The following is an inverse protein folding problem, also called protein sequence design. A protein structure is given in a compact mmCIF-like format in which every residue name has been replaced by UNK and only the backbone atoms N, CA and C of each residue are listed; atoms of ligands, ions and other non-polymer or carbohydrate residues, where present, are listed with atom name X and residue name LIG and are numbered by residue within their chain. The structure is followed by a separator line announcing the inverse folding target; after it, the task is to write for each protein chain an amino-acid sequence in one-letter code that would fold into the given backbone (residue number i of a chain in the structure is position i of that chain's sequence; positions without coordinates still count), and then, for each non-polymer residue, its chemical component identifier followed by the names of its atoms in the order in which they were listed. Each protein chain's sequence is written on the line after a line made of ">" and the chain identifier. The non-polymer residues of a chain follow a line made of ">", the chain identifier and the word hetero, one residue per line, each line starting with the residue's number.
data_IF_784767507994
#
_entry.id   IF_784767507994
#
_cell.length_a   1.000
_cell.length_b   1.000
_cell.length_c   1.000
_cell.angle_alpha   90.00
_cell.angle_beta   90.00
_cell.angle_gamma   90.00
#
_symmetry.space_group_name_H-M   'P 1'
#
loop_
_entity.id
_entity.type
_entity.pdbx_description
1 polymer ?
#
# COMPACT_ATOMS: atom_id res chain seq x y z
N UNK A 1 52.62 19.93 6.12
CA UNK A 1 51.66 19.05 5.92
C UNK A 1 50.40 18.69 6.67
N UNK A 2 49.97 19.56 6.54
CA UNK A 2 48.33 18.80 6.92
C UNK A 2 47.94 17.89 6.19
N UNK A 3 47.42 16.54 7.51
CA UNK A 3 46.98 16.01 6.77
C UNK A 3 45.59 15.99 6.60
N UNK A 4 45.14 16.17 5.61
CA UNK A 4 43.55 15.91 5.34
C UNK A 4 42.75 14.93 5.85
N UNK A 5 42.27 15.12 7.09
CA UNK A 5 41.26 14.36 8.05
C UNK A 5 40.20 14.05 6.47
N UNK A 6 40.09 12.70 5.64
CA UNK A 6 39.00 12.44 5.25
C UNK A 6 37.50 12.66 6.08
N UNK A 7 36.88 13.21 5.54
CA UNK A 7 35.46 13.58 6.23
C UNK A 7 34.70 11.95 6.00
N UNK A 8 34.88 11.04 7.19
CA UNK A 8 33.94 9.77 7.57
C UNK A 8 32.76 10.31 7.50
N UNK A 9 31.78 10.25 6.14
CA UNK A 9 30.29 10.95 5.79
C UNK A 9 29.83 9.54 6.59
N UNK A 10 29.34 10.28 7.96
CA UNK A 10 28.44 9.31 8.90
C UNK A 10 26.88 9.51 8.03
N UNK A 11 26.18 8.28 7.76
CA UNK A 11 25.46 8.51 7.03
C UNK A 11 24.25 9.08 8.00
N UNK A 12 23.42 9.81 7.39
CA UNK A 12 22.25 10.44 8.01
C UNK A 12 21.27 10.33 7.61
N UNK A 13 19.88 10.28 8.34
CA UNK A 13 18.66 10.01 7.56
C UNK A 13 18.16 11.44 7.27
N UNK A 14 17.89 11.88 6.09
CA UNK A 14 17.40 13.16 5.84
C UNK A 14 15.94 13.32 5.61
N UNK A 15 15.13 11.96 5.32
CA UNK A 15 13.68 11.95 5.27
C UNK A 15 13.48 10.52 5.87
N UNK A 16 11.93 10.66 6.24
CA UNK A 16 11.00 9.21 5.95
C UNK A 16 9.76 9.62 5.86
N UNK A 17 9.22 8.80 5.01
CA UNK A 17 7.81 8.65 4.50
C UNK A 17 7.22 7.70 4.68
N UNK A 18 5.57 7.60 4.63
CA UNK A 18 4.70 6.57 4.85
C UNK A 18 4.79 6.01 3.37
N UNK A 19 4.67 4.94 3.33
CA UNK A 19 4.22 4.33 2.18
C UNK A 19 2.66 3.44 2.57
N UNK A 20 1.77 3.69 2.19
CA UNK A 20 0.43 2.54 2.34
C UNK A 20 0.37 1.72 0.69
N UNK A 21 0.86 0.24 1.06
CA UNK A 21 0.17 -0.42 0.02
C UNK A 21 -1.15 -0.94 -0.45
N UNK A 22 -1.95 -0.57 -1.13
CA UNK A 22 -3.51 -1.81 -1.62
C UNK A 22 -2.73 -2.34 -2.24
N UNK A 23 -2.83 -3.54 -1.37
CA UNK A 23 -2.75 -5.19 -1.93
C UNK A 23 -4.15 -5.92 -1.75
N UNK A 24 -4.89 -5.52 -2.87
CA UNK A 24 -6.45 -6.25 -2.61
C UNK A 24 -6.23 -7.81 -2.78
N UNK A 25 -4.86 -8.86 -3.53
CA UNK A 25 -4.98 -9.75 -3.66
C UNK A 25 -4.44 -10.98 -2.23
N UNK A 26 -3.51 -9.94 -1.56
CA UNK A 26 -3.34 -10.62 -0.28
C UNK A 26 -4.36 -10.84 0.74
N UNK A 27 -5.71 -9.91 0.19
CA UNK A 27 -6.63 -10.35 1.16
C UNK A 27 -6.53 -12.20 1.30
N UNK A 28 -6.81 -12.64 0.29
CA UNK A 28 -7.18 -13.89 -0.03
C UNK A 28 -6.43 -15.09 0.87
N UNK A 29 -4.85 -14.45 0.81
CA UNK A 29 -4.25 -14.86 1.77
C UNK A 29 -3.89 -15.13 3.38
N UNK A 30 -5.13 -13.86 3.45
CA UNK A 30 -4.85 -13.95 5.17
C UNK A 30 -5.61 -15.17 6.12
N UNK A 31 -5.47 -15.91 6.86
CA UNK A 31 -5.44 -16.42 8.00
C UNK A 31 -7.23 -16.90 7.57
N UNK A 32 -7.76 -15.97 8.08
CA UNK A 32 -9.61 -16.15 8.22
C UNK A 32 -10.24 -16.50 6.68
N UNK A 33 -9.91 -15.41 5.95
CA UNK A 33 -9.97 -16.37 4.18
C UNK A 33 -9.49 -17.75 3.64
N UNK A 34 -8.31 -17.51 4.37
CA UNK A 34 -7.64 -18.70 3.72
C UNK A 34 -8.56 -20.60 4.55
N UNK A 35 -9.05 -20.36 5.58
CA UNK A 35 -9.72 -21.50 6.97
C UNK A 35 -10.98 -21.16 6.16
N UNK A 36 -11.74 -20.17 5.62
CA UNK A 36 -13.21 -20.45 5.54
C UNK A 36 -13.38 -20.72 3.78
N UNK A 37 -12.33 -20.25 3.01
CA UNK A 37 -12.71 -20.55 1.60
C UNK A 37 -12.29 -22.21 1.34
N UNK A 38 -11.04 -23.20 2.48
CA UNK A 38 -10.90 -24.36 2.19
C UNK A 38 -12.03 -24.98 2.88
N UNK A 39 -13.02 -24.29 3.19
CA UNK A 39 -14.59 -25.16 3.93
C UNK A 39 -16.00 -24.54 3.13
N UNK A 40 -15.74 -23.42 2.26
CA UNK A 40 -16.99 -22.65 1.76
C UNK A 40 -16.53 -23.16 0.27
N UNK A 41 -15.69 -22.85 -0.60
CA UNK A 41 -15.48 -23.07 -1.90
C UNK A 41 -15.38 -21.73 -2.60
N UNK A 42 -15.57 -21.84 -3.62
CA UNK A 42 -15.47 -20.61 -5.01
C UNK A 42 -16.79 -19.88 -4.79
N UNK A 43 -17.93 -19.92 -3.54
CA UNK A 43 -19.32 -18.98 -4.00
C UNK A 43 -18.63 -17.98 -2.80
N UNK A 44 -18.14 -18.37 -1.64
CA UNK A 44 -17.30 -16.91 -1.25
C UNK A 44 -16.37 -16.73 -1.61
N UNK A 45 -15.44 -17.45 -2.25
CA UNK A 45 -14.24 -16.57 -3.23
C UNK A 45 -14.68 -14.69 -3.75
N UNK A 46 -16.18 -15.57 -4.62
CA UNK A 46 -16.36 -15.14 -6.04
C UNK A 46 -17.07 -13.36 -5.13
N UNK A 47 -17.44 -13.58 -4.05
CA UNK A 47 -17.81 -12.89 -2.55
C UNK A 47 -17.27 -12.04 -1.95
N UNK A 48 -16.35 -12.62 -1.76
CA UNK A 48 -14.65 -11.98 -1.09
C UNK A 48 -14.55 -10.74 -2.04
N UNK A 49 -14.09 -11.25 -3.48
CA UNK A 49 -13.79 -10.72 -4.72
C UNK A 49 -14.28 -9.41 -5.06
N UNK A 50 -15.89 -9.80 -5.14
CA UNK A 50 -17.18 -8.70 -5.46
C UNK A 50 -16.96 -7.72 -4.26
N UNK A 51 -16.36 -7.48 -3.17
CA UNK A 51 -16.16 -6.97 -1.82
C UNK A 51 -14.76 -6.17 -1.55
N UNK A 52 -14.04 -6.53 -2.20
CA UNK A 52 -12.33 -6.21 -2.71
C UNK A 52 -12.85 -4.35 -2.79
N UNK A 53 -11.75 -4.02 -2.22
CA UNK A 53 -11.78 -2.08 -2.60
C UNK A 53 -11.06 -1.73 -3.78
N UNK A 54 -11.49 -0.79 -4.96
CA UNK A 54 -10.59 -0.71 -5.52
C UNK A 54 -9.67 0.58 -5.06
N UNK A 55 -8.31 0.55 -6.52
CA UNK A 55 -7.51 1.52 -5.53
C UNK A 55 -8.09 3.03 -5.23
N UNK A 56 -8.98 2.91 -6.24
CA UNK A 56 -9.47 4.69 -5.84
C UNK A 56 -10.19 4.66 -4.65
N UNK A 57 -10.99 3.76 -4.19
CA UNK A 57 -11.72 3.98 -2.77
C UNK A 57 -10.61 3.96 -1.45
N UNK A 58 -9.27 2.88 -1.78
CA UNK A 58 -8.74 3.16 -0.99
C UNK A 58 -7.90 4.56 -0.99
N UNK A 59 -7.46 5.17 -2.31
CA UNK A 59 -7.16 6.61 -1.89
C UNK A 59 -8.06 7.52 -1.02
N UNK A 60 -9.81 7.12 -1.57
CA UNK A 60 -10.58 8.22 -1.24
C UNK A 60 -10.72 7.98 0.28
N UNK A 61 -10.26 6.95 0.80
CA UNK A 61 -10.85 7.14 2.37
C UNK A 61 -9.84 7.80 3.19
N UNK A 62 -10.91 8.84 3.86
CA UNK A 62 -10.54 9.88 4.43
C UNK A 62 -9.42 9.30 6.08
N UNK A 63 -9.23 8.46 6.67
CA UNK A 63 -8.14 8.35 7.36
C UNK A 63 -7.03 7.88 6.75
N UNK A 64 -6.83 7.38 5.39
CA UNK A 64 -5.75 7.43 4.84
C UNK A 64 -5.23 8.67 4.21
N UNK A 65 -5.87 9.88 3.70
CA UNK A 65 -6.05 11.14 3.82
C UNK A 65 -4.93 12.12 4.56
N UNK A 66 -5.33 11.27 5.94
CA UNK A 66 -5.03 12.11 6.79
C UNK A 66 -3.32 11.71 7.23
N UNK A 67 -3.29 10.30 7.33
CA UNK A 67 -2.05 9.20 7.57
C UNK A 67 -0.98 9.48 6.50
N UNK A 68 -1.07 9.90 4.85
CA UNK A 68 0.01 10.21 4.32
C UNK A 68 -0.21 12.19 4.04
N UNK A 69 -1.03 12.87 5.10
CA UNK A 69 -0.34 13.95 5.30
C UNK A 69 -1.17 15.69 4.83
N UNK A 70 -2.50 14.80 3.94
CA UNK A 70 -3.43 15.47 3.37
C UNK A 70 -4.27 16.08 3.87
N UNK A 71 -4.59 15.53 5.06
CA UNK A 71 -5.76 16.27 5.88
C UNK A 71 -5.27 16.66 7.48
N UNK A 72 -5.77 17.19 8.36
CA UNK A 72 -5.41 16.95 9.60
C UNK A 72 -6.08 16.03 10.55
N UNK A 73 -5.76 15.31 11.72
CA UNK A 73 -6.12 14.12 12.07
C UNK A 73 -7.87 14.82 12.65
N UNK A 74 -8.22 16.13 12.74
CA UNK A 74 -9.42 16.83 13.44
C UNK A 74 -10.74 16.34 12.98
N UNK A 75 -10.49 16.55 11.25
CA UNK A 75 -11.25 15.94 10.01
C UNK A 75 -12.05 15.16 10.69
N UNK A 76 -11.25 13.95 11.47
CA UNK A 76 -11.92 12.54 11.42
C UNK A 76 -12.78 12.37 12.70
N UNK A 77 -12.89 13.91 12.89
CA UNK A 77 -13.77 13.98 14.50
C UNK A 77 -15.23 14.23 13.60
N UNK A 78 -15.31 15.34 12.90
CA UNK A 78 -16.51 15.88 12.60
C UNK A 78 -16.74 15.07 11.07
N UNK A 79 -16.48 14.41 10.22
CA UNK A 79 -16.42 13.68 9.29
C UNK A 79 -17.67 12.42 9.64
N UNK A 80 -18.30 12.10 8.80
CA UNK A 80 -19.62 11.12 9.03
C UNK A 80 -19.12 10.04 8.89
N UNK A 81 -19.55 9.24 9.99
CA UNK A 81 -19.37 7.58 10.31
C UNK A 81 -20.55 6.90 9.56
N UNK A 82 -20.05 5.92 8.90
CA UNK A 82 -18.67 4.62 8.47
C UNK A 82 -17.91 5.53 7.27
N UNK A 83 -16.33 5.48 7.98
CA UNK A 83 -15.80 6.42 6.81
C UNK A 83 -15.35 5.82 5.42
N UNK A 84 -15.62 4.55 5.63
CA UNK A 84 -15.93 3.47 4.13
C UNK A 84 -16.75 3.61 3.47
N UNK A 85 -18.09 4.53 4.04
CA UNK A 85 -18.87 4.96 3.06
C UNK A 85 -18.97 5.82 2.35
N UNK A 86 -18.04 6.84 3.05
CA UNK A 86 -17.67 8.13 2.36
C UNK A 86 -16.78 8.68 2.34
N UNK A 87 -16.29 7.72 0.75
CA UNK A 87 -14.91 8.73 0.25
C UNK A 87 -15.02 10.05 0.06
N UNK A 88 -13.68 10.84 0.11
CA UNK A 88 -13.18 11.91 -0.28
C UNK A 88 -13.27 12.11 -2.13
N UNK A 89 -13.49 12.90 -2.34
CA UNK A 89 -13.98 13.46 -3.55
C UNK A 89 -12.47 14.04 -4.16
N UNK A 90 -11.69 13.79 -5.32
CA UNK A 90 -10.27 14.02 -5.56
C UNK A 90 -9.53 13.84 -5.00
N UNK A 91 -9.77 12.95 -4.07
CA UNK A 91 -8.37 12.29 -3.28
C UNK A 91 -6.90 12.26 -3.65
N UNK A 92 -6.21 12.80 -3.42
CA UNK A 92 -4.56 12.21 -4.08
C UNK A 92 -3.93 11.04 -3.82
N UNK A 93 -3.28 10.75 -4.48
CA UNK A 93 -2.39 9.35 -3.74
C UNK A 93 -1.26 10.17 -3.25
N UNK A 94 -0.76 11.51 -3.31
CA UNK A 94 0.51 11.23 -2.72
C UNK A 94 -0.14 12.67 -1.68
N UNK A 95 0.80 12.56 -0.66
CA UNK A 95 0.78 13.59 0.46
C UNK A 95 2.16 14.24 1.17
N UNK A 96 2.04 14.97 2.22
CA UNK A 96 2.97 15.55 2.34
C UNK A 96 4.25 14.80 3.22
N UNK A 97 3.44 13.30 3.88
CA UNK A 97 3.93 12.67 5.11
C UNK A 97 3.75 11.42 4.39
N UNK A 98 3.87 11.32 3.37
CA UNK A 98 3.82 9.69 2.43
C UNK A 98 2.64 9.54 1.08
N UNK A 99 2.33 8.27 0.94
CA UNK A 99 2.04 8.11 -0.39
C UNK A 99 1.20 6.53 -0.60
N UNK A 100 0.27 6.58 -0.96
CA UNK A 100 -0.53 5.36 -1.21
C UNK A 100 0.07 4.98 -2.75
N UNK A 101 0.52 3.58 -2.88
CA UNK A 101 0.97 2.99 -3.91
C UNK A 101 -0.29 1.80 -3.99
N UNK A 102 -0.52 1.09 -5.52
CA UNK A 102 -1.13 0.65 -6.10
C UNK A 102 -0.94 -1.03 -5.86
N UNK A 103 -1.42 -1.94 -6.18
CA UNK A 103 -0.96 -3.26 -6.07
C UNK A 103 0.21 -4.01 -6.93
N UNK A 104 0.53 -3.44 -8.41
CA UNK A 104 1.54 -3.49 -9.05
C UNK A 104 2.88 -2.99 -8.84
N UNK A 105 2.44 -1.70 -8.17
CA UNK A 105 3.33 -1.10 -7.81
C UNK A 105 4.14 -1.59 -6.49
N UNK A 106 3.15 -1.84 -5.72
CA UNK A 106 3.70 -2.82 -4.37
C UNK A 106 4.78 -3.98 -4.92
N UNK A 107 4.51 -4.87 -5.83
CA UNK A 107 4.80 -5.92 -6.43
C UNK A 107 6.30 -5.95 -7.22
N UNK A 108 6.07 -4.65 -7.89
CA UNK A 108 7.60 -4.12 -8.53
C UNK A 108 8.51 -3.37 -7.56
N UNK A 109 8.12 -3.75 -6.38
CA UNK A 109 9.23 -2.82 -5.19
C UNK A 109 9.45 -3.80 -4.68
N UNK A 110 8.66 -4.86 -4.28
CA UNK A 110 8.87 -6.45 -3.80
C UNK A 110 10.24 -7.24 -4.49
N UNK A 111 9.77 -7.40 -5.74
CA UNK A 111 10.61 -8.24 -6.30
C UNK A 111 11.72 -7.31 -7.00
N UNK A 112 11.89 -6.07 -6.84
CA UNK A 112 13.44 -5.37 -6.77
C UNK A 112 13.76 -5.22 -5.61
N UNK A 113 13.18 -5.82 -4.10
CA UNK A 113 14.47 -5.88 -2.73
C UNK A 113 14.22 -7.48 -2.87
N UNK A 114 14.07 -8.11 -3.74
CA UNK A 114 14.42 -9.58 -3.52
C UNK A 114 15.38 -9.94 -3.83
N UNK A 115 16.35 -9.84 -2.19
CA UNK A 115 17.87 -10.47 -2.88
C UNK A 115 17.71 -12.21 -2.67
N UNK A 116 16.45 -12.60 -1.89
CA UNK A 116 16.53 -14.01 -1.58
C UNK A 116 16.18 -14.97 -2.58
N UNK A 117 15.67 -14.40 -3.78
CA UNK A 117 14.65 -14.88 -5.13
C UNK A 117 13.59 -15.75 -4.66
N UNK A 118 12.84 -15.35 -3.54
CA UNK A 118 12.01 -15.70 -2.85
C UNK A 118 10.54 -15.62 -3.82
N UNK A 119 10.64 -14.33 -4.65
CA UNK A 119 9.30 -13.94 -5.64
C UNK A 119 9.61 -14.21 -7.08
N UNK A 120 8.77 -14.99 -7.12
CA UNK A 120 8.10 -15.98 -8.83
C UNK A 120 6.84 -15.05 -9.26
N UNK A 121 7.49 -14.32 -10.36
CA UNK A 121 6.23 -13.97 -11.14
C UNK A 121 5.59 -15.05 -11.65
N UNK A 122 4.62 -14.71 -12.91
CA UNK A 122 4.15 -15.36 -14.04
C UNK A 122 4.62 -14.69 -14.75
N UNK A 123 4.79 -15.40 -16.10
CA UNK A 123 5.07 -14.93 -16.82
C UNK A 123 4.31 -13.68 -17.74
N UNK A 124 2.99 -14.22 -17.41
CA UNK A 124 1.42 -13.36 -17.81
C UNK A 124 1.58 -12.38 -16.92
N UNK A 125 2.31 -11.92 -15.88
CA UNK A 125 2.04 -10.78 -14.73
C UNK A 125 3.66 -10.47 -15.00
N UNK A 126 4.65 -10.69 -15.30
CA UNK A 126 5.66 -9.84 -15.23
C UNK A 126 5.64 -8.74 -15.88
N UNK A 127 5.24 -8.67 -17.12
CA UNK A 127 5.03 -7.63 -18.10
C UNK A 127 4.45 -6.66 -17.32
N UNK A 128 3.88 -6.86 -16.24
CA UNK A 128 2.57 -5.24 -15.92
C UNK A 128 3.12 -4.54 -14.85
N UNK A 129 4.54 -5.35 -14.35
CA UNK A 129 5.29 -4.57 -13.41
C UNK A 129 7.15 -4.15 -13.67
N UNK A 130 7.39 -4.44 -14.78
CA UNK A 130 8.75 -4.42 -15.25
C UNK A 130 9.10 -2.79 -15.94
N UNK A 131 8.16 -1.92 -15.42
CA UNK A 131 8.37 -0.70 -16.06
C UNK A 131 9.40 0.32 -14.61
#
# INVERSE_FOLDING_TARGET
>A
MIQERRAIGVPVIRAARFVLAHVPDLVMSGSKPRRELARQGEVLRTQLRAHLRSFRDAVAYPPHQVLIGNQVPELLYEFPRPWHMRPMDNAPAVGAAGMIIDQDSFYAWLARADTANLIVLDDAYAPRIAA
#
